data_IF_352358672732
#
_entry.id   IF_352358672732
#
_cell.length_a   1.000
_cell.length_b   1.000
_cell.length_c   1.000
_cell.angle_alpha   90.00
_cell.angle_beta   90.00
_cell.angle_gamma   90.00
#
_symmetry.space_group_name_H-M   'P 1'
#
loop_
_entity.id
_entity.type
_entity.pdbx_description
1 polymer ?
#
# COMPACT_ATOMS: atom_id res chain seq x y z
N UNK A 1 -13.04 30.19 6.55
CA UNK A 1 -12.22 30.23 7.41
C UNK A 1 -11.70 28.77 7.84
N UNK A 2 -12.62 27.69 7.45
CA UNK A 2 -12.46 26.31 8.02
C UNK A 2 -11.32 25.58 6.97
N UNK A 3 -11.71 25.92 5.34
CA UNK A 3 -11.11 25.70 4.35
C UNK A 3 -9.05 26.16 5.00
N UNK A 4 -8.60 27.29 5.10
CA UNK A 4 -7.32 27.77 5.51
C UNK A 4 -6.99 26.57 6.76
N UNK A 5 -8.14 26.45 7.55
CA UNK A 5 -7.65 25.86 9.02
C UNK A 5 -7.57 24.55 8.57
N UNK A 6 -8.31 23.86 7.52
CA UNK A 6 -8.06 22.52 7.23
C UNK A 6 -6.91 22.43 6.04
N UNK A 7 -6.47 23.06 5.59
CA UNK A 7 -5.20 23.33 4.95
C UNK A 7 -3.82 23.69 5.55
N UNK A 8 -3.90 24.41 6.77
CA UNK A 8 -2.73 24.73 7.78
C UNK A 8 -2.69 23.43 9.24
N UNK A 9 -3.57 22.30 9.04
CA UNK A 9 -3.70 21.62 10.40
C UNK A 9 -2.53 20.93 10.72
N UNK A 10 -1.42 20.65 9.16
CA UNK A 10 0.14 20.41 9.62
C UNK A 10 1.30 21.17 10.94
N UNK A 11 0.88 22.55 10.94
CA UNK A 11 1.38 23.48 11.69
C UNK A 11 0.81 22.87 13.43
N UNK A 12 -0.25 22.25 13.88
CA UNK A 12 -1.28 21.76 15.00
C UNK A 12 -1.11 20.51 15.23
N UNK A 13 -0.22 19.74 14.17
CA UNK A 13 0.09 18.33 14.32
C UNK A 13 -0.47 17.98 16.17
N UNK A 14 -1.26 16.97 16.82
CA UNK A 14 -1.65 16.51 17.78
C UNK A 14 -2.10 17.85 18.70
N UNK A 15 -2.18 19.01 18.23
CA UNK A 15 -3.64 19.57 18.82
C UNK A 15 -4.59 19.70 19.05
N UNK A 16 -5.11 18.65 20.17
CA UNK A 16 -6.44 17.95 19.51
C UNK A 16 -7.86 19.15 19.64
N UNK A 17 -7.54 20.41 20.36
CA UNK A 17 -8.25 21.20 20.44
C UNK A 17 -8.69 21.90 18.92
N UNK A 18 -7.36 22.24 18.13
CA UNK A 18 -7.77 22.39 17.02
C UNK A 18 -8.31 21.73 15.91
N UNK A 19 -8.36 20.54 16.21
CA UNK A 19 -9.06 19.43 15.52
C UNK A 19 -10.29 19.54 15.97
N UNK A 20 -10.89 19.49 17.13
CA UNK A 20 -11.76 19.71 17.90
C UNK A 20 -12.90 20.90 17.15
N UNK A 21 -12.11 21.72 16.95
CA UNK A 21 -12.35 23.16 16.74
C UNK A 21 -13.07 22.84 15.32
N UNK A 22 -11.88 22.13 14.53
CA UNK A 22 -12.71 22.15 12.87
C UNK A 22 -13.58 21.25 13.20
N UNK A 23 -13.99 20.29 13.46
CA UNK A 23 -14.90 19.10 13.21
C UNK A 23 -16.12 19.63 13.64
N UNK A 24 -16.40 20.30 14.70
CA UNK A 24 -17.23 21.04 15.72
C UNK A 24 -17.80 22.22 14.72
N UNK A 25 -17.40 22.57 14.12
CA UNK A 25 -17.76 23.82 12.97
C UNK A 25 -19.05 23.85 12.33
N UNK A 26 -20.32 24.31 12.16
CA UNK A 26 -21.13 24.62 11.16
C UNK A 26 -20.82 24.64 9.59
N UNK A 27 -20.79 23.84 8.86
CA UNK A 27 -19.83 23.69 7.44
C UNK A 27 -18.55 22.72 7.37
N UNK A 28 -18.20 21.98 8.51
CA UNK A 28 -17.34 21.42 8.15
C UNK A 28 -17.03 19.92 7.33
N UNK A 29 -18.45 19.55 7.14
CA UNK A 29 -18.47 18.21 5.99
C UNK A 29 -18.99 18.81 4.53
N UNK A 30 -19.18 19.89 4.71
CA UNK A 30 -19.35 20.29 3.17
C UNK A 30 -17.96 21.18 2.61
N UNK A 31 -17.26 21.73 3.73
CA UNK A 31 -15.92 22.42 3.41
C UNK A 31 -15.25 21.02 3.04
N UNK A 32 -14.91 19.90 3.53
CA UNK A 32 -14.00 18.87 3.60
C UNK A 32 -14.83 18.53 2.16
N UNK A 33 -15.83 17.93 1.49
CA UNK A 33 -16.21 17.90 0.30
C UNK A 33 -15.83 18.31 -0.63
N UNK A 34 -15.96 19.59 -0.31
CA UNK A 34 -15.51 20.48 -1.37
C UNK A 34 -13.88 20.17 -1.68
N UNK A 35 -13.46 20.49 -0.40
CA UNK A 35 -11.54 19.99 -0.48
C UNK A 35 -11.80 18.82 -1.38
N UNK A 36 -11.77 17.50 -1.09
CA UNK A 36 -12.06 16.21 -1.34
C UNK A 36 -11.98 16.58 -3.27
N UNK A 37 -12.76 17.30 -3.81
CA UNK A 37 -12.95 17.52 -5.01
C UNK A 37 -11.80 18.60 -5.63
N UNK A 38 -10.71 18.83 -4.42
CA UNK A 38 -9.81 19.93 -5.69
C UNK A 38 -9.10 18.92 -6.68
N UNK A 39 -8.86 19.35 -7.72
CA UNK A 39 -8.03 19.37 -8.74
C UNK A 39 -6.28 19.52 -8.39
N UNK A 40 -6.17 20.45 -7.39
CA UNK A 40 -4.87 20.54 -6.73
C UNK A 40 -4.86 18.92 -5.85
N UNK A 41 -3.43 18.80 -6.15
CA UNK A 41 -3.05 16.67 -5.36
C UNK A 41 -2.90 17.91 -3.46
N UNK A 42 -2.05 18.72 -3.56
CA UNK A 42 -1.78 18.75 -2.04
C UNK A 42 -2.97 19.16 -1.76
N UNK A 43 -3.78 20.03 -1.58
CA UNK A 43 -5.19 20.42 -1.42
C UNK A 43 -6.01 18.59 -0.97
N UNK A 44 -5.76 18.11 -1.58
CA UNK A 44 -6.69 16.86 -2.19
C UNK A 44 -5.69 15.87 -0.99
N UNK A 45 -4.82 15.58 -0.77
CA UNK A 45 -3.84 15.02 0.03
C UNK A 45 -3.76 15.59 1.71
N UNK A 46 -3.75 16.94 1.50
CA UNK A 46 -3.79 17.24 3.34
C UNK A 46 -5.23 16.82 3.50
N UNK A 47 -6.50 16.88 2.94
CA UNK A 47 -7.57 17.10 2.66
C UNK A 47 -7.68 15.34 3.48
N UNK A 48 -7.07 14.58 2.41
CA UNK A 48 -7.40 13.36 3.19
C UNK A 48 -6.45 12.66 4.22
N UNK A 49 -5.31 13.30 4.68
CA UNK A 49 -4.75 13.43 6.08
C UNK A 49 -5.78 13.90 7.05
N UNK A 50 -6.36 15.23 6.48
CA UNK A 50 -6.91 15.56 7.99
C UNK A 50 -7.72 14.55 8.38
N UNK A 51 -8.65 14.00 7.69
CA UNK A 51 -9.87 13.16 8.17
C UNK A 51 -9.31 11.84 8.55
N UNK A 52 -8.60 11.76 7.74
CA UNK A 52 -7.58 9.88 8.68
C UNK A 52 -7.17 10.64 9.94
N UNK A 53 -6.52 11.74 10.37
CA UNK A 53 -6.11 11.78 11.72
C UNK A 53 -6.94 12.40 12.43
N UNK A 54 -8.34 13.08 12.28
CA UNK A 54 -9.89 13.36 12.80
C UNK A 54 -10.11 12.39 13.45
N UNK A 55 -10.45 11.24 12.43
CA UNK A 55 -10.90 9.96 13.20
C UNK A 55 -9.53 9.23 14.23
N UNK A 56 -8.61 9.33 13.85
CA UNK A 56 -8.22 8.73 14.72
C UNK A 56 -7.85 9.54 16.23
N UNK A 57 -8.04 10.43 16.03
CA UNK A 57 -8.16 11.48 17.53
C UNK A 57 -9.33 10.81 18.04
N UNK A 58 -10.08 10.62 17.10
CA UNK A 58 -11.98 10.48 17.72
C UNK A 58 -11.73 9.36 18.88
N UNK A 59 -10.70 8.33 18.27
CA UNK A 59 -10.01 7.01 19.65
C UNK A 59 -9.64 7.84 21.06
N UNK A 60 -10.09 9.21 20.97
CA UNK A 60 -9.33 9.71 21.83
C UNK A 60 -9.85 10.78 22.67
N UNK A 61 -10.76 11.20 21.74
CA UNK A 61 -11.49 12.66 22.15
C UNK A 61 -12.82 12.87 21.68
N UNK A 62 -13.84 12.38 22.56
CA UNK A 62 -15.32 11.81 22.07
C UNK A 62 -15.72 12.98 21.35
N UNK A 63 -15.49 13.93 21.42
CA UNK A 63 -16.18 15.42 20.49
C UNK A 63 -15.61 15.10 19.16
N UNK A 64 -14.60 14.30 18.89
CA UNK A 64 -14.33 13.87 17.40
C UNK A 64 -15.18 12.67 16.75
N UNK A 65 -15.27 11.63 18.22
CA UNK A 65 -15.95 10.63 17.62
C UNK A 65 -17.66 10.97 17.64
N UNK A 66 -18.34 11.86 18.19
CA UNK A 66 -19.66 12.20 18.15
C UNK A 66 -19.61 12.76 16.66
N UNK A 67 -18.58 13.82 16.44
CA UNK A 67 -18.52 14.82 15.03
C UNK A 67 -18.78 13.57 13.59
N UNK A 68 -17.70 12.31 14.03
CA UNK A 68 -17.61 11.30 13.10
C UNK A 68 -18.79 10.67 12.84
N UNK A 69 -19.40 10.03 13.51
CA UNK A 69 -20.23 8.80 13.54
C UNK A 69 -21.83 9.43 13.47
N UNK A 70 -22.07 10.43 13.90
CA UNK A 70 -23.57 11.41 13.68
C UNK A 70 -23.42 11.91 12.41
N UNK A 71 -22.51 12.13 11.53
CA UNK A 71 -22.69 13.13 10.56
C UNK A 71 -21.56 12.94 9.36
N UNK A 72 -20.27 13.19 9.65
CA UNK A 72 -19.24 13.55 9.05
C UNK A 72 -19.01 12.12 8.26
N UNK A 73 -19.12 10.69 9.02
CA UNK A 73 -18.70 9.34 8.20
C UNK A 73 -19.80 9.15 7.00
N UNK A 74 -21.05 9.88 7.10
CA UNK A 74 -22.31 9.31 6.21
C UNK A 74 -22.26 10.47 5.30
N UNK A 75 -21.38 11.20 5.31
CA UNK A 75 -20.83 12.38 4.54
C UNK A 75 -19.75 11.93 3.61
N UNK A 76 -18.96 11.85 4.11
CA UNK A 76 -17.46 11.50 3.74
C UNK A 76 -17.14 10.17 2.78
N UNK A 77 -17.79 9.14 3.71
CA UNK A 77 -17.69 7.73 3.03
C UNK A 77 -17.83 7.55 2.03
N UNK A 78 -19.12 7.97 1.20
CA UNK A 78 -19.56 7.95 0.02
C UNK A 78 -18.95 8.87 -1.32
N UNK A 79 -18.18 9.81 -0.96
CA UNK A 79 -17.56 10.40 -1.65
C UNK A 79 -16.02 10.05 -1.79
N UNK A 80 -15.48 9.30 -0.71
CA UNK A 80 -13.76 8.72 -0.70
C UNK A 80 -14.07 7.37 -1.88
N UNK A 81 -15.22 6.45 -1.21
CA UNK A 81 -15.57 5.24 -2.46
C UNK A 81 -15.45 5.77 -3.88
N UNK A 82 -16.61 6.91 -4.41
CA UNK A 82 -16.48 7.67 -5.82
C UNK A 82 -15.19 7.86 -6.14
N UNK A 83 -14.27 8.25 -5.34
CA UNK A 83 -13.18 9.07 -5.81
C UNK A 83 -11.69 7.29 -5.97
N UNK A 84 -12.21 6.40 -5.36
CA UNK A 84 -11.69 5.18 -5.61
C UNK A 84 -11.20 5.01 -6.97
N UNK A 85 -12.18 5.53 -8.02
CA UNK A 85 -12.66 5.23 -9.38
C UNK A 85 -12.18 5.98 -9.81
N UNK A 86 -11.27 7.25 -9.45
CA UNK A 86 -10.28 8.09 -10.41
C UNK A 86 -9.60 7.87 -11.71
N UNK A 87 -9.92 8.45 -12.34
CA UNK A 87 -8.44 8.23 -13.63
C UNK A 87 -7.24 8.64 -13.09
N UNK A 88 -7.37 9.71 -11.89
CA UNK A 88 -5.91 9.68 -10.85
C UNK A 88 -5.52 9.08 -10.11
N UNK A 89 -4.00 8.70 -10.39
CA UNK A 89 -3.23 7.71 -9.90
C UNK A 89 -3.20 8.13 -8.00
N UNK A 90 -2.36 9.04 -7.99
CA UNK A 90 -2.60 9.47 -6.39
C UNK A 90 -3.59 10.23 -6.25
N UNK A 91 -4.83 10.44 -6.59
CA UNK A 91 -6.18 10.05 -6.09
C UNK A 91 -6.26 8.67 -5.62
N UNK A 92 -5.87 8.24 -6.07
CA UNK A 92 -6.86 6.39 -5.87
C UNK A 92 -6.08 5.87 -4.72
N UNK A 93 -4.62 6.55 -5.10
CA UNK A 93 -3.41 6.06 -3.95
C UNK A 93 -3.48 6.83 -2.32
N UNK A 94 -4.30 7.54 -2.40
CA UNK A 94 -4.67 8.53 -1.54
C UNK A 94 -5.74 8.30 -0.24
N UNK A 95 -7.07 8.32 -1.50
CA UNK A 95 -8.39 7.82 -1.09
C UNK A 95 -8.63 6.27 -0.67
N UNK A 96 -7.70 5.00 -1.14
CA UNK A 96 -7.11 3.62 -0.76
C UNK A 96 -6.44 3.67 0.76
N UNK A 97 -5.62 4.58 1.13
CA UNK A 97 -5.26 4.54 1.97
C UNK A 97 -6.19 5.24 3.35
N UNK A 98 -6.59 6.29 3.43
CA UNK A 98 -7.84 7.03 3.98
C UNK A 98 -8.74 6.48 4.51
N UNK A 99 -9.59 5.32 3.47
CA UNK A 99 -10.69 4.19 3.92
C UNK A 99 -10.08 3.38 4.78
N UNK A 100 -8.36 2.61 4.04
CA UNK A 100 -8.10 2.08 5.22
C UNK A 100 -7.90 2.34 6.54
N UNK A 101 -7.66 3.63 7.01
CA UNK A 101 -6.80 3.77 8.41
C UNK A 101 -8.10 4.85 8.92
N UNK A 102 -9.40 5.23 8.46
CA UNK A 102 -10.46 5.46 9.01
C UNK A 102 -11.04 4.22 9.60
N UNK A 103 -10.76 2.75 9.32
CA UNK A 103 -11.25 1.73 8.97
C UNK A 103 -12.68 1.38 8.23
N UNK A 104 -12.90 2.00 7.19
CA UNK A 104 -14.62 1.58 6.35
C UNK A 104 -14.78 0.51 6.39
N UNK A 105 -14.43 -0.37 6.70
CA UNK A 105 -15.11 -2.15 6.89
C UNK A 105 -16.58 -1.90 5.71
N UNK A 106 -17.07 -0.98 5.59
CA UNK A 106 -18.43 -1.13 4.58
C UNK A 106 -17.61 -1.00 3.50
N UNK A 107 -16.69 -0.46 3.74
CA UNK A 107 -15.70 -0.29 2.25
C UNK A 107 -15.01 -1.10 1.64
N UNK A 108 -15.20 -2.43 2.10
CA UNK A 108 -14.24 -3.56 1.01
C UNK A 108 -15.17 -3.87 0.02
N UNK A 109 -16.26 -4.04 -0.09
CA UNK A 109 -16.87 -4.43 -1.81
C UNK A 109 -16.12 -3.29 -2.68
N UNK A 110 -16.18 -2.33 -2.44
CA UNK A 110 -15.58 -1.29 -3.34
C UNK A 110 -14.01 -0.81 -4.14
N UNK A 111 -12.88 -1.53 -2.59
CA UNK A 111 -12.17 -2.02 -2.54
C UNK A 111 -11.55 -2.95 -3.63
N UNK A 112 -12.64 -3.93 -3.36
CA UNK A 112 -12.15 -5.07 -4.28
C UNK A 112 -12.78 -5.43 -5.69
N UNK A 113 -14.06 -4.50 -5.87
CA UNK A 113 -14.13 -4.05 -7.35
C UNK A 113 -12.87 -3.09 -7.60
N UNK A 114 -12.42 -2.16 -7.48
CA UNK A 114 -11.15 -1.43 -7.44
C UNK A 114 -10.29 -2.62 -7.64
N UNK A 115 -9.81 -3.52 -7.11
CA UNK A 115 -8.66 -4.06 -7.29
C UNK A 115 -8.60 -4.82 -8.55
N UNK A 116 -10.17 -5.71 -8.58
CA UNK A 116 -9.92 -6.07 -9.91
C UNK A 116 -10.30 -5.22 -11.37
N UNK A 117 -10.93 -3.93 -11.25
CA UNK A 117 -10.42 -3.00 -12.17
C UNK A 117 -8.83 -2.39 -12.57
N UNK A 118 -8.07 -2.78 -10.92
CA UNK A 118 -6.95 -2.10 -11.29
C UNK A 118 -5.86 -3.35 -11.57
N UNK A 119 -6.08 -4.39 -11.57
CA UNK A 119 -5.22 -5.20 -11.13
C UNK A 119 -4.01 -5.86 -12.38
N UNK A 120 -4.76 -5.13 -13.64
CA UNK A 120 -3.23 -5.16 -14.89
C UNK A 120 -3.41 -4.28 -15.47
N UNK A 121 -4.03 -2.92 -14.96
CA UNK A 121 -3.75 -1.90 -15.35
C UNK A 121 -2.84 -0.81 -14.32
N UNK A 122 -2.91 -0.79 -13.04
CA UNK A 122 -1.85 -0.04 -12.57
C UNK A 122 -1.02 -1.11 -11.13
N UNK A 123 -0.19 -1.50 -11.27
CA UNK A 123 0.49 -2.08 -10.56
C UNK A 123 1.02 -1.86 -9.53
N UNK A 124 1.77 0.05 -9.57
CA UNK A 124 2.04 0.21 -8.34
C UNK A 124 0.84 0.78 -7.52
N UNK A 125 -0.25 0.78 -7.75
CA UNK A 125 -1.43 0.89 -6.55
C UNK A 125 -1.72 -0.68 -5.68
N UNK A 126 -1.53 -1.77 -6.59
CA UNK A 126 -1.66 -2.91 -5.53
C UNK A 126 -1.43 -3.37 -4.08
N UNK A 127 -0.17 -3.28 -3.80
CA UNK A 127 0.88 -2.89 -2.67
C UNK A 127 -0.39 -2.18 -1.67
N UNK A 128 -0.60 -1.27 -1.95
CA UNK A 128 -1.05 0.00 -0.94
C UNK A 128 -2.96 -0.91 -0.78
N UNK A 129 -3.53 -1.41 -2.44
CA UNK A 129 -4.98 -1.60 -2.50
C UNK A 129 -4.99 -2.50 -1.65
N UNK A 130 -4.15 -4.07 -1.76
CA UNK A 130 -4.27 -5.06 -0.87
C UNK A 130 -4.20 -4.97 0.51
N UNK A 131 -2.99 -3.96 0.57
CA UNK A 131 -2.46 -3.88 2.01
C UNK A 131 -3.86 -3.21 2.70
N UNK A 132 -4.50 -2.42 2.52
CA UNK A 132 -5.38 -1.89 3.03
C UNK A 132 -6.69 -2.80 3.45
N UNK A 133 -7.05 -3.86 1.61
CA UNK A 133 -7.83 -4.55 2.06
C UNK A 133 -7.56 -5.73 3.15
N UNK A 134 -6.26 -6.01 2.83
CA UNK A 134 -6.48 -6.91 4.16
C UNK A 134 -6.50 -6.73 5.67
N UNK A 135 -5.42 -5.19 5.65
CA UNK A 135 -6.44 -4.56 7.44
C UNK A 135 -7.50 -4.36 7.46
N UNK A 136 -8.22 -4.19 6.61
CA UNK A 136 -9.67 -3.73 6.94
C UNK A 136 -10.57 -5.47 7.08
N UNK A 137 -9.73 -6.59 6.94
CA UNK A 137 -10.29 -7.81 7.34
C UNK A 137 -11.01 -8.67 5.78
N UNK A 138 -10.27 -7.89 4.75
CA UNK A 138 -11.05 -8.80 3.68
C UNK A 138 -10.80 -10.48 3.62
N UNK A 139 -11.85 -11.31 3.23
CA UNK A 139 -12.16 -12.74 4.02
C UNK A 139 -11.13 -12.79 2.33
N UNK A 140 -10.53 -14.40 2.20
CA UNK A 140 -10.06 -14.91 1.17
C UNK A 140 -8.95 -14.42 0.55
N UNK A 141 -7.82 -13.84 1.96
CA UNK A 141 -6.85 -13.29 1.72
C UNK A 141 -5.73 -14.08 0.20
N UNK A 142 -5.53 -15.15 0.03
CA UNK A 142 -5.43 -16.31 -0.63
C UNK A 142 -5.43 -16.07 -2.15
N UNK A 143 -7.20 -16.28 -2.46
CA UNK A 143 -7.75 -15.75 -3.43
C UNK A 143 -7.03 -14.28 -4.45
N UNK A 144 -7.04 -13.20 -3.23
CA UNK A 144 -6.07 -12.31 -3.97
C UNK A 144 -5.10 -11.98 -4.40
N UNK A 145 -3.96 -12.96 -3.89
CA UNK A 145 -2.90 -13.16 -3.99
C UNK A 145 -2.43 -13.84 -5.57
N UNK A 146 -3.29 -15.07 -5.03
CA UNK A 146 -3.79 -16.03 -6.37
C UNK A 146 -3.65 -15.78 -7.79
N UNK A 147 -4.76 -14.51 -7.61
CA UNK A 147 -5.24 -13.66 -8.84
C UNK A 147 -4.35 -13.10 -9.50
N UNK A 148 -3.35 -12.52 -8.42
CA UNK A 148 -2.44 -11.22 -9.05
C UNK A 148 -1.74 -12.67 -9.73
N UNK A 149 -0.82 -13.74 -8.84
CA UNK A 149 -0.04 -14.84 -9.54
C UNK A 149 -0.56 -15.04 -10.84
N UNK A 150 -1.83 -15.62 -11.07
CA UNK A 150 -1.91 -15.25 -11.96
C UNK A 150 -2.55 -14.54 -13.19
N UNK A 151 -1.73 -13.44 -13.09
CA UNK A 151 -1.78 -12.47 -14.65
C UNK A 151 -1.03 -12.65 -15.28
N UNK A 152 -1.17 -12.50 -16.43
CA UNK A 152 -0.46 -12.28 -17.72
C UNK A 152 1.01 -10.77 -17.75
N UNK A 153 0.50 -10.15 -16.59
CA UNK A 153 1.49 -9.07 -16.66
C UNK A 153 2.16 -9.47 -15.27
N UNK A 154 3.95 -9.22 -15.40
CA UNK A 154 4.90 -9.47 -14.77
C UNK A 154 4.56 -8.64 -13.91
N UNK A 155 4.52 -7.10 -13.85
CA UNK A 155 4.37 -5.84 -12.75
C UNK A 155 3.41 -6.60 -12.08
N UNK A 156 2.66 -7.36 -12.21
CA UNK A 156 1.35 -7.73 -11.51
C UNK A 156 1.77 -8.22 -10.77
N UNK A 157 2.53 -9.59 -10.90
CA UNK A 157 3.18 -11.12 -10.26
C UNK A 157 4.15 -9.95 -9.84
N UNK A 158 5.21 -9.16 -9.65
CA UNK A 158 6.00 -8.84 -9.14
C UNK A 158 5.49 -8.18 -7.85
N UNK A 159 4.69 -7.47 -8.03
CA UNK A 159 3.65 -6.33 -6.59
C UNK A 159 3.31 -7.37 -5.65
N UNK A 160 3.45 -8.47 -6.12
CA UNK A 160 2.52 -9.28 -5.07
C UNK A 160 3.76 -9.79 -3.78
N UNK A 161 5.27 -9.36 -4.35
CA UNK A 161 6.32 -10.26 -3.30
C UNK A 161 6.26 -8.83 -2.41
N UNK A 162 6.04 -7.72 -3.13
CA UNK A 162 5.90 -6.27 -1.92
C UNK A 162 4.72 -6.59 -1.15
N UNK A 163 3.68 -7.19 -1.64
CA UNK A 163 2.42 -7.11 -0.39
C UNK A 163 2.89 -7.84 0.82
N UNK A 164 3.60 -9.48 0.25
CA UNK A 164 4.15 -10.47 0.72
C UNK A 164 5.44 -9.95 2.18
N UNK A 165 5.49 -9.10 1.80
CA UNK A 165 7.23 -8.58 2.15
C UNK A 165 6.62 -7.41 3.44
N UNK A 166 5.39 -6.81 3.33
CA UNK A 166 4.96 -6.12 4.24
C UNK A 166 4.14 -6.81 5.23
N UNK A 167 3.29 -8.18 5.28
CA UNK A 167 2.81 -8.94 5.96
C UNK A 167 3.74 -9.40 7.11
N UNK A 168 3.00 -9.27 8.28
CA UNK A 168 3.84 -9.76 9.65
C UNK A 168 3.36 -10.82 9.78
N UNK A 169 4.44 -12.15 10.41
CA UNK A 169 4.40 -13.00 11.22
C UNK A 169 4.56 -12.84 12.07
N UNK A 170 4.46 -14.02 12.93
CA UNK A 170 5.12 -13.60 14.42
C UNK A 170 5.87 -14.93 14.89
N UNK A 171 5.60 -16.04 14.18
CA UNK A 171 7.00 -16.91 14.56
C UNK A 171 6.80 -17.57 12.72
N UNK A 172 8.35 -17.95 12.10
CA UNK A 172 8.62 -18.84 10.96
C UNK A 172 8.78 -19.96 11.29
N UNK A 173 7.39 -20.70 11.56
CA UNK A 173 6.88 -21.81 11.34
C UNK A 173 5.84 -22.35 10.49
N UNK A 174 5.26 -23.75 10.62
CA UNK A 174 4.06 -24.24 10.13
C UNK A 174 2.67 -24.03 10.70
N UNK A 175 2.50 -23.47 12.41
CA UNK A 175 1.63 -22.93 12.61
C UNK A 175 1.07 -21.20 12.35
N UNK A 176 2.01 -20.64 11.67
CA UNK A 176 1.33 -18.96 11.64
C UNK A 176 0.86 -19.00 10.03
N UNK A 177 -0.21 -19.10 9.79
CA UNK A 177 -1.03 -18.51 8.70
C UNK A 177 -0.24 -17.96 8.00
N UNK A 178 0.26 -16.70 8.01
CA UNK A 178 1.02 -15.84 7.14
C UNK A 178 2.24 -15.78 6.70
N UNK A 179 3.12 -16.75 7.92
CA UNK A 179 4.50 -17.02 7.43
C UNK A 179 4.14 -18.15 6.36
N UNK A 180 2.96 -19.29 6.53
CA UNK A 180 2.94 -20.66 5.59
C UNK A 180 1.82 -19.34 4.16
N UNK A 181 1.43 -18.59 4.30
CA UNK A 181 1.15 -17.93 3.02
C UNK A 181 2.07 -17.17 2.03
N UNK A 182 2.93 -16.27 2.52
CA UNK A 182 4.42 -15.70 2.08
C UNK A 182 5.20 -17.06 1.42
N UNK A 183 5.23 -18.13 2.65
CA UNK A 183 6.45 -19.22 2.05
C UNK A 183 5.61 -20.44 0.58
N UNK A 184 4.60 -20.23 0.36
CA UNK A 184 3.62 -20.63 -0.38
C UNK A 184 3.82 -20.18 -1.38
N UNK A 185 3.47 -18.91 -1.49
CA UNK A 185 3.28 -17.67 -2.38
C UNK A 185 4.86 -17.25 -3.20
N UNK A 186 5.94 -17.01 -2.21
CA UNK A 186 7.38 -16.91 -2.89
C UNK A 186 7.75 -18.12 -3.12
N UNK A 187 7.35 -19.76 -2.89
CA UNK A 187 7.51 -21.04 -3.28
C UNK A 187 7.44 -20.49 -5.15
N UNK A 188 6.09 -20.60 -5.06
CA UNK A 188 5.40 -20.48 -6.58
C UNK A 188 5.67 -19.35 -7.89
N UNK A 189 6.06 -18.38 -7.21
CA UNK A 189 7.27 -17.83 -8.02
C UNK A 189 8.76 -17.79 -8.41
N UNK A 190 9.56 -18.70 -7.78
CA UNK A 190 10.49 -18.86 -7.97
C UNK A 190 11.00 -19.52 -9.33
N UNK A 191 9.65 -19.93 -10.20
CA UNK A 191 9.90 -20.59 -11.63
C UNK A 191 9.45 -19.21 -12.53
N UNK A 192 9.05 -18.01 -11.96
CA UNK A 192 8.10 -17.48 -13.40
C UNK A 192 9.26 -16.98 -14.19
N UNK A 193 8.44 -16.91 -15.10
CA UNK A 193 8.83 -16.28 -16.48
C UNK A 193 9.68 -15.27 -16.82
N UNK A 194 9.06 -14.29 -15.99
CA UNK A 194 9.50 -13.24 -16.01
C UNK A 194 11.38 -13.02 -14.63
N UNK A 195 12.63 -12.84 -15.48
CA UNK A 195 13.81 -13.07 -14.32
C UNK A 195 13.68 -12.14 -12.88
N UNK A 196 12.72 -10.42 -13.46
CA UNK A 196 12.95 -9.88 -11.88
C UNK A 196 11.91 -10.24 -10.75
N UNK A 197 10.79 -10.89 -11.72
CA UNK A 197 10.12 -11.71 -10.29
C UNK A 197 10.68 -13.09 -10.06
N UNK A 198 11.27 -13.64 -10.66
CA UNK A 198 12.29 -15.15 -10.19
C UNK A 198 13.00 -14.54 -9.49
N UNK A 199 13.74 -13.45 -9.55
CA UNK A 199 15.25 -12.89 -8.82
C UNK A 199 14.55 -12.76 -7.35
N UNK A 200 13.48 -12.16 -7.01
CA UNK A 200 13.18 -11.99 -6.11
C UNK A 200 12.32 -12.60 -5.27
N UNK A 201 11.74 -13.22 -6.00
CA UNK A 201 10.98 -14.57 -5.71
C UNK A 201 11.77 -15.33 -4.77
N UNK A 202 12.92 -15.62 -5.22
CA UNK A 202 14.25 -16.94 -5.05
C UNK A 202 14.90 -16.58 -3.60
N UNK A 203 15.52 -14.71 -3.74
CA UNK A 203 15.67 -14.63 -2.56
C UNK A 203 14.91 -14.39 -1.44
N UNK A 204 13.51 -13.97 -1.43
CA UNK A 204 12.60 -14.13 -0.31
C UNK A 204 11.92 -15.65 0.07
N UNK A 205 11.89 -16.49 -1.32
CA UNK A 205 11.74 -17.76 -0.76
C UNK A 205 12.93 -18.36 0.47
N UNK A 206 14.08 -18.02 -0.03
CA UNK A 206 15.39 -19.15 0.79
C UNK A 206 15.62 -17.84 1.94
N UNK A 207 15.33 -16.74 2.47
CA UNK A 207 15.46 -16.27 3.39
C UNK A 207 14.54 -16.79 3.91
N UNK A 208 12.91 -17.24 3.81
CA UNK A 208 12.19 -17.73 4.27
C UNK A 208 12.04 -19.40 5.20
N UNK A 209 13.21 -20.09 3.92
CA UNK A 209 13.48 -21.25 4.30
C UNK A 209 14.40 -21.15 5.22
N UNK A 210 15.39 -20.40 5.30
CA UNK A 210 16.26 -20.10 6.37
C UNK A 210 15.88 -19.49 7.62
N UNK A 211 14.61 -18.99 7.83
CA UNK A 211 14.22 -18.51 8.84
C UNK A 211 13.74 -19.62 9.55
N UNK A 212 12.48 -21.00 8.48
CA UNK A 212 12.28 -21.85 9.32
C UNK A 212 12.86 -23.18 9.93
N UNK A 213 14.22 -23.14 8.64
CA UNK A 213 15.43 -24.04 9.71
C UNK A 213 15.92 -23.38 10.62
N UNK A 214 16.21 -22.46 11.47
CA UNK A 214 17.03 -21.70 12.37
C UNK A 214 15.92 -21.76 13.89
N UNK A 215 14.57 -21.94 13.22
CA UNK A 215 13.89 -22.47 14.52
C UNK A 215 13.49 -23.75 14.72
N UNK A 216 13.40 -24.86 13.27
CA UNK A 216 13.13 -26.05 13.36
C UNK A 216 14.19 -27.03 13.65
N UNK A 217 15.55 -26.69 13.04
CA UNK A 217 16.86 -27.26 12.78
C UNK A 217 17.31 -26.74 14.07
N UNK A 218 17.14 -26.00 15.25
CA UNK A 218 17.99 -24.97 15.84
C UNK A 218 19.53 -24.94 15.33
N UNK A 219 19.48 -24.27 14.76
CA UNK A 219 20.65 -23.84 13.98
C UNK A 219 21.36 -22.93 14.89
N UNK A 220 22.75 -22.73 14.75
CA UNK A 220 23.60 -22.31 15.30
C UNK A 220 23.81 -20.85 15.33
N UNK A 221 23.55 -19.86 16.03
CA UNK A 221 23.45 -18.32 15.50
C UNK A 221 24.58 -17.85 15.16
N UNK A 222 25.99 -18.90 14.91
CA UNK A 222 27.08 -18.41 13.99
C UNK A 222 26.87 -19.24 12.47
N UNK A 223 26.09 -20.17 12.27
CA UNK A 223 25.76 -20.81 11.17
C UNK A 223 24.81 -19.78 10.39
N UNK A 224 23.41 -19.79 10.97
CA UNK A 224 22.63 -18.27 10.21
C UNK A 224 23.05 -17.23 10.26
N UNK A 225 23.84 -16.77 10.99
CA UNK A 225 24.82 -15.27 10.31
C UNK A 225 25.37 -16.07 8.81
N UNK A 226 26.22 -16.86 8.49
CA UNK A 226 27.20 -17.09 7.48
C UNK A 226 26.30 -17.70 6.69
N UNK A 227 25.07 -18.72 6.50
CA UNK A 227 24.02 -18.76 5.29
C UNK A 227 23.08 -17.40 5.26
N UNK A 228 22.95 -16.73 5.66
CA UNK A 228 22.26 -15.48 6.00
C UNK A 228 23.33 -14.48 5.19
N UNK A 229 24.74 -14.03 5.30
CA UNK A 229 25.45 -13.48 4.29
C UNK A 229 25.80 -14.28 3.21
N UNK A 230 26.09 -15.55 2.54
CA UNK A 230 25.95 -16.25 1.54
C UNK A 230 24.57 -15.60 0.81
N UNK A 231 23.69 -15.95 1.36
CA UNK A 231 22.09 -15.42 0.82
C UNK A 231 21.79 -13.88 0.67
N UNK A 232 22.74 -13.27 0.94
CA UNK A 232 22.91 -11.85 0.44
C UNK A 232 23.57 -11.73 -0.70
N UNK A 233 24.54 -12.76 -0.75
CA UNK A 233 25.02 -12.05 -2.29
C UNK A 233 23.65 -12.55 -3.48
N UNK A 234 22.70 -12.96 -3.16
CA UNK A 234 21.56 -13.42 -3.76
C UNK A 234 20.44 -12.61 -4.19
N UNK A 235 20.75 -11.51 -3.03
CA UNK A 235 19.70 -10.28 -3.31
C UNK A 235 19.80 -9.52 -4.64
N UNK A 236 18.55 -9.45 -5.08
CA UNK A 236 18.36 -9.01 -6.36
C UNK A 236 18.86 -7.66 -6.48
N UNK A 237 19.24 -6.82 -7.78
CA UNK A 237 19.73 -6.02 -7.98
C UNK A 237 18.48 -4.68 -8.31
N UNK A 238 17.34 -5.30 -7.83
CA UNK A 238 16.31 -4.48 -8.70
C UNK A 238 15.08 -5.14 -7.86
N UNK A 239 14.43 -4.32 -6.70
CA UNK A 239 13.01 -5.21 -6.55
C UNK A 239 11.91 -4.50 -6.61
N UNK A 240 10.58 -4.82 -6.61
CA UNK A 240 9.47 -4.01 -7.25
C UNK A 240 9.21 -2.81 -6.29
N UNK A 241 9.88 -3.08 -4.73
CA UNK A 241 9.24 -1.31 -3.49
C UNK A 241 10.35 -0.56 -4.00
N UNK A 242 12.20 -1.08 -4.86
CA UNK A 242 12.82 -0.31 -5.61
C UNK A 242 12.26 0.36 -6.80
N UNK A 243 11.16 -0.03 -7.32
CA UNK A 243 10.78 0.71 -8.53
C UNK A 243 9.85 1.15 -8.33
N UNK A 244 8.82 1.45 -7.71
CA UNK A 244 7.41 1.94 -7.19
C UNK A 244 7.64 3.38 -6.82
N UNK A 245 8.61 3.73 -5.71
CA UNK A 245 9.03 4.84 -5.28
C UNK A 245 9.82 5.58 -6.47
N UNK A 246 10.44 5.50 -6.93
CA UNK A 246 11.14 6.36 -7.83
C UNK A 246 10.17 6.74 -9.02
N UNK A 247 9.43 5.29 -9.72
CA UNK A 247 8.04 5.71 -10.36
C UNK A 247 6.90 6.89 -10.06
N UNK A 248 6.74 6.85 -8.80
CA UNK A 248 5.91 7.67 -8.38
C UNK A 248 6.31 9.23 -8.59
N UNK A 249 7.88 9.13 -8.15
CA UNK A 249 8.25 10.83 -8.51
C UNK A 249 8.47 10.81 -9.62
N UNK A 250 8.33 9.95 -10.87
CA UNK A 250 8.86 10.31 -11.90
C UNK A 250 7.29 10.85 -12.56
N UNK A 251 6.34 10.27 -12.52
CA UNK A 251 4.87 10.70 -12.24
C UNK A 251 4.74 12.30 -11.67
N UNK A 252 4.99 12.39 -10.56
CA UNK A 252 4.47 13.71 -10.15
C UNK A 252 5.57 14.86 -10.61
N UNK A 253 6.84 14.45 -11.12
CA UNK A 253 7.57 15.31 -11.29
C UNK A 253 7.31 15.50 -12.38
N UNK A 254 6.94 14.94 -13.13
CA UNK A 254 6.44 15.10 -15.10
C UNK A 254 4.89 15.61 -15.13
N UNK A 255 4.52 15.69 -13.66
CA UNK A 255 2.78 15.81 -13.81
C UNK A 255 1.77 14.78 -14.65
N UNK A 256 2.26 13.73 -14.36
CA UNK A 256 1.62 12.64 -15.11
C UNK A 256 0.64 11.61 -13.91
N UNK A 257 -0.93 11.82 -14.25
CA UNK A 257 -1.67 11.65 -13.23
C UNK A 257 -2.08 9.74 -13.60
N UNK A 258 -2.09 9.59 -14.70
CA UNK A 258 -2.18 8.91 -15.14
C UNK A 258 -1.17 7.75 -16.12
N UNK A 259 -0.78 6.42 -16.01
CA UNK A 259 0.12 5.56 -17.13
C UNK A 259 -0.19 4.74 -17.44
N UNK A 260 0.39 4.24 -18.74
CA UNK A 260 -0.03 3.11 -19.57
C UNK A 260 0.69 1.68 -18.96
N UNK A 261 1.06 0.72 -19.04
CA UNK A 261 1.79 -0.15 -18.69
C UNK A 261 3.08 -0.55 -19.44
N UNK A 262 2.95 -0.06 -20.72
CA UNK A 262 4.02 0.12 -21.42
C UNK A 262 5.13 0.98 -21.05
N UNK A 263 4.82 2.31 -20.24
CA UNK A 263 5.23 3.22 -19.67
C UNK A 263 6.05 3.12 -18.73
N UNK A 264 5.58 1.85 -17.57
CA UNK A 264 6.24 1.54 -16.39
C UNK A 264 7.26 0.61 -17.03
N UNK A 265 6.82 -0.17 -18.00
CA UNK A 265 7.67 -0.89 -18.15
C UNK A 265 8.97 -0.86 -19.07
N UNK A 266 8.96 0.63 -19.58
CA UNK A 266 9.55 1.05 -20.38
C UNK A 266 10.65 2.05 -19.12
N UNK A 267 10.12 2.36 -17.89
CA UNK A 267 10.89 2.80 -17.05
C UNK A 267 11.64 1.97 -16.38
N UNK A 268 11.33 0.31 -15.70
CA UNK A 268 11.45 -0.53 -15.39
C UNK A 268 13.00 -0.64 -16.28
N UNK A 269 12.53 -0.54 -17.55
CA UNK A 269 14.35 -1.54 -18.74
C UNK A 269 15.20 -0.32 -18.27
N UNK A 270 14.80 1.37 -18.25
CA UNK A 270 16.12 2.42 -17.88
C UNK A 270 16.74 1.76 -16.46
N UNK A 271 15.80 1.85 -15.48
CA UNK A 271 16.41 1.20 -14.14
C UNK A 271 17.22 -0.03 -14.14
N UNK A 272 16.93 -0.86 -14.77
CA UNK A 272 17.74 -2.44 -15.25
C UNK A 272 19.09 -1.87 -15.83
N UNK A 273 19.05 -1.50 -16.75
CA UNK A 273 20.24 -0.85 -17.51
C UNK A 273 21.59 -0.20 -16.41
N UNK A 274 20.67 1.24 -16.09
CA UNK A 274 21.65 2.03 -14.94
C UNK A 274 21.91 1.06 -13.79
N UNK A 275 21.52 0.22 -13.51
CA UNK A 275 21.10 -1.15 -11.99
C UNK A 275 22.98 -2.01 -12.19
N UNK A 276 22.68 -2.42 -13.84
CA UNK A 276 23.85 -3.33 -14.21
C UNK A 276 24.48 -2.44 -14.60
N UNK A 277 24.94 -1.30 -15.02
CA UNK A 277 26.04 -0.29 -15.48
C UNK A 277 27.16 -0.13 -14.32
N UNK A 278 26.61 0.29 -13.28
CA UNK A 278 27.18 0.14 -11.91
C UNK A 278 27.45 -0.88 -11.06
N UNK A 279 27.72 -2.25 -11.48
CA UNK A 279 27.86 -3.44 -11.30
C UNK A 279 29.16 -3.85 -12.11
N UNK A 280 29.34 -3.60 -13.04
CA UNK A 280 30.66 -4.20 -13.54
C UNK A 280 31.69 -3.38 -13.86
#
# INVERSE_FOLDING_TARGET
MLKTKILNYLNYLNDSDYIVEIVSSPGADETLIQLLHSEELETFALTCLFITDSVLMGFQNQICQEAWESQTKLAIVPELERLILSDNHFIRKQVIYTLGKICSYDSIPILLQAFHQFRDQDPILLPRLVGELFWLGVDHREDVIETMIASPRYLTRWAVLTILGELIYNSPDETDEIFLMKYKFCESLCDDSNFLVQAEANYEYQFLKLNLRWRQENLSKSEYKKQKKELQRLKPSLSFFQVSGPFDNYLYGNQLYHYSIEELETFVGQLVEETTFFRG
#
